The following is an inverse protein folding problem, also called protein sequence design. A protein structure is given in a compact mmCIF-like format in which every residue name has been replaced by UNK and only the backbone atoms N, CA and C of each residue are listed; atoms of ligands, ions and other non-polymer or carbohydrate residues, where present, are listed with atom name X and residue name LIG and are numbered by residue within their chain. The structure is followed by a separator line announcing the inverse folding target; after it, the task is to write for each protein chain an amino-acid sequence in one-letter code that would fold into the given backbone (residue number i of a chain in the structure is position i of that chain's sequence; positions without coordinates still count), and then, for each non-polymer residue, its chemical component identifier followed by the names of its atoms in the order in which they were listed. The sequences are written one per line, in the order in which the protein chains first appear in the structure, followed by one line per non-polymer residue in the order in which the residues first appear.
data_IF_912661221891
#
_entry.id   IF_912661221891
#
_cell.length_a   1.000
_cell.length_b   1.000
_cell.length_c   1.000
_cell.angle_alpha   90.00
_cell.angle_beta   90.00
_cell.angle_gamma   90.00
#
_symmetry.space_group_name_H-M   'P 1'
#
loop_
_entity.id
_entity.type
_entity.pdbx_description
1 polymer ?
#
# COMPACT_ATOMS: atom_id res chain seq x y z
N UNK A 1 -19.11 -5.13 7.89
CA UNK A 1 -19.66 -3.50 7.33
C UNK A 1 -17.33 -3.22 6.93
N UNK A 2 -17.29 -2.63 5.91
CA UNK A 2 -15.78 -2.26 5.68
C UNK A 2 -15.36 -0.93 5.51
N UNK A 3 -14.36 -0.73 5.82
CA UNK A 3 -13.79 0.95 5.98
C UNK A 3 -13.35 1.32 4.61
N UNK A 4 -12.82 2.02 3.93
CA UNK A 4 -12.02 2.33 2.56
C UNK A 4 -11.33 3.39 2.61
N UNK A 5 -9.93 3.37 2.14
CA UNK A 5 -9.41 4.59 1.92
C UNK A 5 -8.55 4.76 1.08
N UNK A 6 -8.63 6.09 0.36
CA UNK A 6 -8.63 6.13 -1.08
C UNK A 6 -7.39 7.14 -0.58
N UNK A 7 -6.12 7.18 -1.45
CA UNK A 7 -4.63 7.49 -1.05
C UNK A 7 -3.87 7.90 -2.40
N UNK A 8 -3.77 8.84 -2.77
CA UNK A 8 -3.56 9.90 -3.79
C UNK A 8 -1.87 9.78 -3.86
N UNK A 9 -1.14 8.89 -4.41
CA UNK A 9 0.35 8.73 -4.47
C UNK A 9 0.79 8.03 -5.79
N UNK A 10 2.16 8.28 -5.97
CA UNK A 10 2.71 9.15 -5.25
C UNK A 10 2.95 10.74 -5.42
N UNK A 11 3.69 11.69 -4.48
CA UNK A 11 3.38 13.10 -4.66
C UNK A 11 3.63 13.64 -6.01
N UNK A 12 2.57 14.24 -6.37
CA UNK A 12 2.67 15.13 -7.47
C UNK A 12 1.15 14.20 -8.36
N UNK A 13 0.49 13.27 -7.34
CA UNK A 13 -0.84 12.84 -7.79
C UNK A 13 -2.13 13.32 -6.92
N UNK A 14 -3.22 13.89 -7.76
CA UNK A 14 -4.01 14.50 -6.89
C UNK A 14 -4.03 15.50 -6.45
N UNK A 15 -4.50 14.87 -4.76
CA UNK A 15 -4.09 15.68 -3.81
C UNK A 15 -2.81 15.62 -3.30
N UNK A 16 -1.82 15.21 -3.11
CA UNK A 16 -0.52 15.01 -2.68
C UNK A 16 0.05 15.97 -3.27
N UNK A 17 0.95 16.59 -2.59
CA UNK A 17 1.83 17.75 -3.14
C UNK A 17 3.24 18.08 -2.07
N UNK A 18 4.06 18.24 -3.02
CA UNK A 18 5.78 18.46 -2.44
C UNK A 18 5.56 20.45 -2.30
N UNK A 19 6.34 20.73 -1.17
CA UNK A 19 6.46 22.06 -1.24
C UNK A 19 8.12 22.65 -1.64
N UNK A 20 8.77 21.35 -1.96
CA UNK A 20 10.70 21.50 -2.33
C UNK A 20 10.02 20.43 -4.08
N UNK A 21 11.02 21.55 -5.02
CA UNK A 21 11.32 20.84 -6.04
C UNK A 21 12.00 18.80 -6.23
N UNK A 22 12.80 19.02 -5.00
CA UNK A 22 13.60 17.65 -4.59
C UNK A 22 12.63 16.83 -4.26
N UNK A 23 11.07 17.01 -3.51
CA UNK A 23 10.34 16.58 -3.28
C UNK A 23 9.55 16.23 -4.32
N UNK A 24 9.58 16.89 -5.23
CA UNK A 24 8.33 15.91 -6.33
C UNK A 24 8.89 15.10 -7.21
N UNK A 25 10.48 14.70 -7.17
CA UNK A 25 10.16 12.96 -7.90
C UNK A 25 10.51 12.08 -7.02
N UNK A 26 9.39 11.29 -7.31
CA UNK A 26 9.61 9.95 -6.38
C UNK A 26 9.99 8.48 -7.44
N UNK A 27 10.57 7.33 -7.07
CA UNK A 27 10.37 6.10 -8.07
C UNK A 27 9.86 5.10 -7.15
N UNK A 28 9.33 3.87 -7.12
CA UNK A 28 8.65 3.01 -6.98
C UNK A 28 8.63 2.47 -5.67
N UNK A 29 9.97 2.71 -4.95
CA UNK A 29 10.51 2.67 -3.72
C UNK A 29 10.29 3.14 -2.52
N UNK A 30 10.35 4.28 -3.20
CA UNK A 30 10.02 5.56 -2.79
C UNK A 30 8.50 5.89 -2.34
N UNK A 31 7.56 5.64 -3.10
CA UNK A 31 6.06 5.21 -3.41
C UNK A 31 5.97 4.12 -1.93
N UNK A 32 6.44 3.26 -2.40
CA UNK A 32 6.23 1.72 -1.41
C UNK A 32 6.50 2.72 -0.07
N UNK A 33 7.32 3.07 0.36
CA UNK A 33 7.86 3.38 1.80
C UNK A 33 7.01 4.66 1.93
N UNK A 34 6.51 5.66 1.21
CA UNK A 34 5.43 6.52 1.87
C UNK A 34 4.42 5.76 1.78
N UNK A 35 3.59 5.24 1.22
CA UNK A 35 2.46 4.28 1.46
C UNK A 35 2.74 3.95 2.79
N UNK A 36 3.62 3.13 3.16
CA UNK A 36 3.85 2.38 4.32
C UNK A 36 4.20 3.27 5.76
N UNK A 37 4.67 4.73 5.36
CA UNK A 37 4.87 5.50 6.78
C UNK A 37 3.26 5.91 6.66
N UNK A 38 2.74 6.58 5.91
CA UNK A 38 1.21 7.45 6.01
C UNK A 38 0.51 5.98 6.45
N UNK A 39 0.53 4.60 6.64
CA UNK A 39 -0.48 3.62 7.01
C UNK A 39 -0.24 3.83 8.35
N UNK A 40 1.35 4.04 8.98
CA UNK A 40 1.56 4.00 10.47
C UNK A 40 1.23 4.88 11.17
N UNK A 41 1.33 6.25 10.66
CA UNK A 41 0.89 7.37 10.62
C UNK A 41 -0.72 7.33 11.17
N UNK A 42 -0.96 7.09 10.03
CA UNK A 42 -2.75 7.02 10.25
C UNK A 42 -3.26 6.14 11.26
N UNK A 43 -2.79 4.82 11.22
CA UNK A 43 -3.04 4.21 13.04
C UNK A 43 -2.64 4.65 14.34
N UNK A 44 -2.07 4.99 14.14
CA UNK A 44 -1.40 5.92 15.30
C UNK A 44 -2.62 7.41 15.42
N UNK A 45 -3.00 7.66 15.11
CA UNK A 45 -3.83 8.88 14.74
C UNK A 45 -5.89 7.61 15.11
N UNK A 46 -5.74 7.11 14.23
CA UNK A 46 -6.70 6.31 14.45
C UNK A 46 -7.35 4.65 15.03
N UNK A 47 -6.29 4.66 16.25
CA UNK A 47 -6.09 3.22 16.76
C UNK A 47 -7.27 1.93 17.31
N UNK A 48 -8.38 2.90 16.82
CA UNK A 48 -9.77 1.72 17.02
C UNK A 48 -10.04 1.16 15.87
N UNK A 49 -8.67 1.31 14.82
CA UNK A 49 -8.72 0.46 13.59
C UNK A 49 -7.56 -0.33 13.26
N UNK A 50 -6.87 -0.76 14.31
CA UNK A 50 -5.85 -1.72 14.66
C UNK A 50 -5.90 -3.06 14.73
N UNK A 51 -7.10 -3.70 15.13
CA UNK A 51 -7.54 -4.52 15.36
C UNK A 51 -8.26 -4.89 13.88
N UNK A 52 -8.31 -3.90 13.07
CA UNK A 52 -9.26 -4.60 11.92
C UNK A 52 -8.45 -5.31 11.16
N UNK A 53 -8.83 -6.74 9.73
CA UNK A 53 -8.60 -6.89 9.26
C UNK A 53 -7.80 -5.89 7.63
N UNK A 54 -6.56 -5.66 8.13
CA UNK A 54 -6.15 -4.75 6.90
C UNK A 54 -5.98 -5.49 5.38
N UNK A 55 -6.83 -4.58 4.26
CA UNK A 55 -6.29 -5.32 2.94
C UNK A 55 -5.78 -3.51 1.98
N UNK A 56 -4.88 -4.61 0.73
CA UNK A 56 -4.55 -3.50 0.85
C UNK A 56 -4.64 -3.76 -1.16
N UNK A 57 -4.85 -2.98 -1.94
CA UNK A 57 -5.42 -3.47 -3.11
C UNK A 57 -5.17 -2.07 -4.41
N UNK A 58 -5.02 -2.34 -5.79
CA UNK A 58 -4.70 -1.32 -6.09
C UNK A 58 -5.03 -1.85 -8.05
N UNK A 59 -5.27 -1.23 -9.10
CA UNK A 59 -5.13 -1.67 -10.40
C UNK A 59 -4.35 -1.04 -11.20
N UNK A 60 -4.09 -1.15 -12.40
CA UNK A 60 -3.06 -0.95 -13.13
C UNK A 60 -1.71 -0.78 -12.37
N UNK A 61 -0.52 0.18 -12.73
CA UNK A 61 0.66 0.62 -12.08
C UNK A 61 0.57 -0.37 -10.81
N UNK A 62 -0.28 0.10 -9.93
CA UNK A 62 -0.44 -0.12 -8.59
C UNK A 62 -0.18 -1.53 -8.04
N UNK A 63 -0.19 -2.51 -9.13
CA UNK A 63 0.45 -3.89 -9.33
C UNK A 63 1.09 -3.79 -9.10
N UNK A 64 2.37 -2.67 -9.01
CA UNK A 64 4.00 -3.17 -8.99
C UNK A 64 4.86 -3.04 -7.35
N UNK A 65 3.72 -1.54 -6.81
CA UNK A 65 4.33 -1.01 -5.77
C UNK A 65 3.38 -2.11 -4.33
N UNK A 66 2.41 -2.36 -4.54
CA UNK A 66 1.52 -3.50 -3.67
C UNK A 66 2.12 -4.41 -3.05
N UNK A 67 3.06 -5.35 -3.65
CA UNK A 67 3.78 -6.36 -2.81
C UNK A 67 4.76 -6.00 -1.90
N UNK A 68 5.28 -4.66 -2.19
CA UNK A 68 6.77 -4.60 -2.01
C UNK A 68 6.39 -3.64 -0.50
N UNK A 69 4.66 -3.19 -0.98
CA UNK A 69 3.89 -2.26 0.45
C UNK A 69 3.82 -3.55 1.85
N UNK A 70 3.36 -4.69 1.52
CA UNK A 70 2.76 -5.74 1.76
C UNK A 70 3.94 -6.46 2.50
N UNK A 71 5.54 -6.12 1.79
CA UNK A 71 6.75 -7.05 2.71
C UNK A 71 7.07 -5.38 3.67
N UNK A 72 7.02 -4.45 3.38
CA UNK A 72 7.38 -3.13 4.36
C UNK A 72 6.75 -3.81 5.61
N UNK A 73 5.32 -3.92 5.58
CA UNK A 73 4.27 -3.41 6.81
C UNK A 73 4.67 -5.19 7.59
N UNK A 74 4.95 -6.28 6.61
CA UNK A 74 5.11 -7.50 7.66
C UNK A 74 6.85 -7.64 8.04
N UNK A 75 7.57 -6.88 7.48
CA UNK A 75 8.92 -6.63 8.02
C UNK A 75 8.87 -5.57 9.36
N UNK A 76 7.86 -4.66 9.01
CA UNK A 76 7.52 -3.69 10.20
C UNK A 76 7.11 -3.90 11.65
N UNK A 77 6.05 -5.25 11.34
CA UNK A 77 5.26 -5.83 12.45
C UNK A 77 6.75 -7.05 12.99
N UNK A 78 7.02 -7.68 12.68
CA UNK A 78 8.24 -8.36 12.64
C UNK A 78 9.26 -7.55 14.02
N UNK A 79 9.82 -6.23 13.57
CA UNK A 79 10.72 -5.42 14.08
C UNK A 79 9.68 -4.84 15.79
N UNK A 80 8.46 -5.20 15.76
CA UNK A 80 7.87 -4.90 16.88
C UNK A 80 7.51 -3.19 16.85
N UNK A 81 6.86 -2.55 15.42
CA UNK A 81 6.77 -1.26 15.42
C UNK A 81 5.41 -0.88 15.72
N UNK A 82 5.97 0.28 16.78
CA UNK A 82 4.04 0.87 17.41
C UNK A 82 2.68 0.46 16.88
N UNK A 83 2.64 0.33 15.97
CA UNK A 83 1.32 0.04 14.71
C UNK A 83 1.43 -1.24 14.26
N UNK A 84 1.21 -2.18 15.18
CA UNK A 84 1.52 -3.38 14.18
C UNK A 84 -0.57 -4.08 13.38
N UNK A 85 0.00 -3.86 12.00
CA UNK A 85 -0.79 -4.11 11.51
C UNK A 85 -1.49 -5.86 11.25
N UNK A 86 -2.89 -5.96 11.21
CA UNK A 86 -3.58 -7.03 10.84
C UNK A 86 -3.29 -7.54 9.67
N UNK A 87 -2.50 -7.42 8.85
CA UNK A 87 -2.75 -8.16 7.25
C UNK A 87 -2.91 -9.29 7.26
N UNK A 88 -3.99 -9.13 6.39
CA UNK A 88 -4.68 -10.29 5.74
C UNK A 88 -4.35 -10.10 4.30
N UNK A 89 -3.30 -10.35 3.70
CA UNK A 89 -3.03 -10.73 2.13
C UNK A 89 -4.10 -11.36 1.33
N UNK A 90 -4.86 -10.64 0.70
CA UNK A 90 -6.03 -11.46 -0.13
C UNK A 90 -5.74 -10.73 -1.46
N UNK A 91 -4.43 -11.40 -2.18
CA UNK A 91 -3.71 -10.64 -3.15
C UNK A 91 -4.64 -10.48 -4.61
N UNK A 92 -5.12 -9.24 -5.15
CA UNK A 92 -5.83 -9.05 -6.34
C UNK A 92 -5.60 -7.83 -7.38
N UNK A 93 -3.96 -7.60 -7.57
CA UNK A 93 -3.42 -7.02 -8.59
C UNK A 93 -3.75 -7.62 -9.92
N UNK A 94 -4.54 -6.80 -10.68
CA UNK A 94 -4.24 -7.32 -12.29
C UNK A 94 -3.48 -6.31 -13.14
N UNK A 95 -1.96 -6.96 -12.98
CA UNK A 95 -1.19 -6.37 -13.81
C UNK A 95 -1.41 -6.54 -15.11
N UNK A 96 -1.76 -5.33 -15.56
CA UNK A 96 -1.91 -4.69 -17.29
C UNK A 96 -0.63 -5.81 -18.39
N UNK A 97 -0.36 -6.45 -19.21
CA UNK A 97 0.00 -7.02 -19.83
C UNK A 97 1.20 -7.13 -20.30
N UNK A 98 2.53 -6.65 -19.49
CA UNK A 98 3.87 -6.66 -20.59
C UNK A 98 4.48 -7.46 -19.34
N UNK A 99 4.20 -8.35 -18.21
CA UNK A 99 4.47 -9.46 -17.68
C UNK A 99 4.22 -11.08 -18.49
N UNK A 100 4.99 -11.57 -18.16
CA UNK A 100 5.39 -12.76 -18.84
C UNK A 100 4.12 -13.81 -18.34
N UNK A 101 3.47 -14.99 -19.42
CA UNK A 101 1.97 -15.33 -19.43
C UNK A 101 2.03 -16.65 -18.31
N UNK A 102 2.69 -17.11 -17.39
CA UNK A 102 2.51 -18.46 -17.02
C UNK A 102 1.28 -18.88 -15.73
N UNK A 103 1.27 -17.65 -15.20
CA UNK A 103 0.62 -18.16 -13.51
C UNK A 103 -0.55 -16.90 -12.83
N UNK A 104 -2.08 -16.62 -13.49
CA UNK A 104 -2.83 -16.12 -12.55
C UNK A 104 -4.20 -16.37 -12.75
N UNK A 105 -4.54 -17.55 -12.30
CA UNK A 105 -6.22 -17.73 -12.65
C UNK A 105 -6.71 -17.30 -11.28
N UNK A 106 -7.72 -17.31 -11.37
CA UNK A 106 -8.82 -17.18 -10.26
C UNK A 106 -9.66 -15.96 -9.81
N UNK A 107 -10.65 -15.32 -10.29
CA UNK A 107 -11.62 -14.80 -9.61
C UNK A 107 -11.65 -15.73 -8.18
N UNK A 108 -12.54 -15.60 -6.94
CA UNK A 108 -13.94 -15.96 -6.95
C UNK A 108 -14.43 -15.31 -5.42
N UNK A 109 -15.75 -15.67 -5.67
CA UNK A 109 -16.89 -14.75 -4.80
C UNK A 109 -16.11 -14.96 -3.46
#
# INVERSE_FOLDING_TARGET
MASIIFLDIPVGTGFSYARTTRATHSNDLQLANHAYEFMRKWLKSHPGFISNPFYIGGESYSGKPIPVIAQLISNGNEVGNEAHLNINMKGGGHVAPESKPEESFAMLK
#
